data_IF_083492853944
#
_entry.id   IF_083492853944
#
_cell.length_a   1.000
_cell.length_b   1.000
_cell.length_c   1.000
_cell.angle_alpha   90.00
_cell.angle_beta   90.00
_cell.angle_gamma   90.00
#
_symmetry.space_group_name_H-M   'P 1'
#
loop_
_entity.id
_entity.type
_entity.pdbx_description
1 polymer ?
#
# COMPACT_ATOMS: atom_id res chain seq x y z
N UNK A 1 -16.25 -4.67 18.31
CA UNK A 1 -15.40 -5.08 17.22
C UNK A 1 -16.36 -4.44 15.80
N UNK A 2 -17.72 -4.95 16.09
CA UNK A 2 -18.72 -5.12 14.79
C UNK A 2 -19.58 -3.67 14.42
N UNK A 3 -19.52 -2.70 15.86
CA UNK A 3 -19.79 -1.62 16.15
C UNK A 3 -19.11 -0.21 15.60
N UNK A 4 -17.61 -0.77 15.89
CA UNK A 4 -16.98 0.14 15.05
C UNK A 4 -16.41 0.09 13.50
N UNK A 5 -16.92 -1.09 12.95
CA UNK A 5 -16.72 -1.63 11.64
C UNK A 5 -17.62 -0.90 10.85
N UNK A 6 -19.07 -0.79 11.61
CA UNK A 6 -20.34 -0.55 11.41
C UNK A 6 -20.20 1.49 11.53
N UNK A 7 -19.46 1.66 12.31
CA UNK A 7 -19.19 3.34 12.56
C UNK A 7 -18.55 3.55 11.68
N UNK A 8 -17.57 3.04 11.28
CA UNK A 8 -16.50 3.88 10.33
C UNK A 8 -17.37 4.07 8.54
N UNK A 9 -17.92 2.76 8.44
CA UNK A 9 -18.86 2.47 7.19
C UNK A 9 -20.07 3.38 7.10
N UNK A 10 -20.28 4.02 8.36
CA UNK A 10 -21.23 4.92 8.40
C UNK A 10 -20.87 6.15 7.76
N UNK A 11 -19.48 6.50 8.06
CA UNK A 11 -19.03 7.88 8.46
C UNK A 11 -18.24 7.66 7.55
N UNK A 12 -17.89 7.35 6.58
CA UNK A 12 -16.42 7.31 5.77
C UNK A 12 -16.24 8.60 5.05
N UNK A 13 -17.20 9.64 4.93
CA UNK A 13 -17.23 10.84 4.49
C UNK A 13 -17.61 11.95 5.05
N UNK A 14 -17.88 11.33 6.69
CA UNK A 14 -17.91 12.03 7.99
C UNK A 14 -17.00 13.11 8.97
N UNK A 15 -16.44 13.65 8.12
CA UNK A 15 -15.18 14.24 9.31
C UNK A 15 -15.22 14.98 10.56
N UNK A 16 -17.22 14.80 10.84
CA UNK A 16 -17.56 15.77 12.00
C UNK A 16 -18.15 14.60 12.96
N UNK A 17 -17.70 15.39 14.27
CA UNK A 17 -17.64 14.40 15.39
C UNK A 17 -16.56 14.23 16.37
N UNK A 18 -16.45 12.99 17.06
CA UNK A 18 -15.88 12.28 18.02
C UNK A 18 -15.61 11.05 17.74
N UNK A 19 -14.61 10.52 17.37
CA UNK A 19 -14.10 8.56 17.57
C UNK A 19 -13.64 8.55 19.49
N UNK A 20 -14.09 7.76 20.19
CA UNK A 20 -13.41 7.34 20.81
C UNK A 20 -12.37 5.98 20.48
N UNK A 21 -11.07 6.07 21.49
CA UNK A 21 -10.18 5.41 21.28
C UNK A 21 -10.24 3.68 20.70
N UNK A 22 -11.04 3.16 21.54
CA UNK A 22 -11.52 1.75 21.22
C UNK A 22 -11.96 2.00 19.75
N UNK A 23 -12.79 3.37 19.24
CA UNK A 23 -13.12 2.55 18.15
C UNK A 23 -12.74 3.04 16.82
N UNK A 24 -12.21 3.64 16.94
CA UNK A 24 -10.73 4.46 16.05
C UNK A 24 -9.96 3.17 15.90
N UNK A 25 -9.55 2.38 17.07
CA UNK A 25 -8.38 1.51 17.29
C UNK A 25 -8.91 0.23 16.54
N UNK A 26 -10.01 -0.46 16.64
CA UNK A 26 -10.95 -1.62 16.11
C UNK A 26 -11.25 -1.20 14.70
N UNK A 27 -11.50 0.25 13.79
CA UNK A 27 -11.55 0.58 12.67
C UNK A 27 -9.90 0.13 12.07
N UNK A 28 -9.13 0.45 12.66
CA UNK A 28 -7.80 0.84 12.09
C UNK A 28 -7.43 -0.68 12.10
N UNK A 29 -7.19 -1.49 12.61
CA UNK A 29 -7.14 -2.61 12.54
C UNK A 29 -8.13 -4.10 11.44
N UNK A 30 -9.37 -3.18 11.96
CA UNK A 30 -10.17 -3.84 10.12
C UNK A 30 -9.73 -3.33 8.70
N UNK A 31 -9.00 -1.72 8.71
CA UNK A 31 -8.20 -1.57 7.75
C UNK A 31 -6.92 -2.28 7.38
N UNK A 32 -6.14 -2.41 8.57
CA UNK A 32 -4.84 -3.01 8.28
C UNK A 32 -5.13 -4.61 7.86
N UNK A 33 -6.17 -4.84 8.42
CA UNK A 33 -6.63 -6.64 8.12
C UNK A 33 -7.08 -6.42 6.53
N UNK A 34 -7.80 -5.69 6.22
CA UNK A 34 -8.76 -5.59 5.06
C UNK A 34 -7.68 -5.05 4.06
N UNK A 35 -6.54 -4.52 4.01
CA UNK A 35 -5.58 -4.06 2.97
C UNK A 35 -4.66 -5.35 2.58
N UNK A 36 -4.21 -5.49 4.07
CA UNK A 36 -3.48 -6.80 4.15
C UNK A 36 -3.86 -8.39 3.36
N UNK A 37 -5.62 -8.55 3.60
CA UNK A 37 -5.96 -9.76 2.45
C UNK A 37 -5.90 -8.88 1.03
N UNK A 38 -6.24 -7.88 0.95
CA UNK A 38 -6.24 -7.17 -0.85
C UNK A 38 -4.57 -7.71 -0.94
N UNK A 39 -3.64 -7.07 -0.56
CA UNK A 39 -2.23 -7.56 -0.73
C UNK A 39 -1.72 -9.16 -1.02
N UNK A 40 -2.66 -10.01 -0.48
CA UNK A 40 -2.01 -11.91 -0.10
C UNK A 40 -2.74 -11.59 -1.07
N UNK A 41 -4.56 -11.41 -1.50
CA UNK A 41 -5.08 -11.86 -2.82
C UNK A 41 -4.16 -11.59 -4.24
N UNK A 42 -3.70 -10.00 -4.21
CA UNK A 42 -3.08 -9.55 -5.12
C UNK A 42 -1.70 -10.57 -5.34
N UNK A 43 -1.38 -10.63 -4.31
CA UNK A 43 0.12 -11.49 -4.24
C UNK A 43 -0.07 -12.89 -5.14
N UNK A 44 -1.08 -14.02 -4.27
CA UNK A 44 -1.37 -14.63 -5.02
C UNK A 44 -2.02 -14.64 -6.85
N UNK A 45 -2.74 -14.21 -7.04
CA UNK A 45 -2.83 -13.48 -8.40
C UNK A 45 -1.31 -13.69 -9.25
N UNK A 46 -0.41 -12.52 -8.74
CA UNK A 46 0.96 -12.37 -9.78
C UNK A 46 1.98 -13.76 -9.29
N UNK A 47 1.52 -14.68 -8.44
CA UNK A 47 2.44 -15.86 -8.54
C UNK A 47 1.81 -16.91 -9.17
N UNK A 48 0.84 -17.02 -9.57
CA UNK A 48 -0.06 -17.79 -9.79
C UNK A 48 -0.19 -17.94 -11.96
N UNK A 49 -0.15 -16.14 -12.06
CA UNK A 49 -0.10 -16.31 -13.34
C UNK A 49 1.69 -16.19 -13.89
N UNK A 50 2.62 -15.82 -13.31
CA UNK A 50 3.73 -16.27 -13.47
C UNK A 50 4.11 -17.64 -13.61
N UNK A 51 3.66 -18.95 -12.44
CA UNK A 51 3.94 -20.02 -12.74
C UNK A 51 3.23 -20.44 -13.96
N UNK A 52 1.64 -20.09 -14.00
CA UNK A 52 1.22 -20.45 -15.84
C UNK A 52 1.89 -19.87 -16.70
N UNK A 53 2.59 -18.99 -16.93
CA UNK A 53 3.30 -18.56 -17.78
C UNK A 53 4.54 -19.09 -18.19
N UNK A 54 5.57 -19.86 -17.01
CA UNK A 54 6.36 -20.77 -17.37
C UNK A 54 5.89 -22.14 -17.27
N UNK A 55 5.11 -22.86 -16.95
CA UNK A 55 4.76 -24.05 -17.21
C UNK A 55 3.97 -24.10 -18.55
N UNK A 56 3.50 -23.15 -19.29
CA UNK A 56 3.30 -23.08 -20.94
C UNK A 56 4.97 -23.03 -21.62
N UNK A 57 5.76 -21.87 -21.08
CA UNK A 57 6.89 -21.95 -21.94
C UNK A 57 7.45 -23.68 -21.76
N UNK A 58 7.64 -23.93 -20.76
CA UNK A 58 8.57 -25.32 -20.51
C UNK A 58 7.40 -26.08 -21.47
N UNK A 59 6.05 -26.24 -21.29
CA UNK A 59 5.46 -27.53 -21.96
C UNK A 59 5.81 -27.38 -23.60
N UNK A 60 5.96 -26.19 -23.95
CA UNK A 60 6.17 -25.93 -25.82
C UNK A 60 7.34 -26.38 -26.32
N UNK A 61 7.83 -26.90 -25.34
CA UNK A 61 9.34 -27.71 -26.07
C UNK A 61 10.33 -26.63 -26.17
N UNK A 62 10.58 -25.10 -26.04
CA UNK A 62 11.08 -23.99 -25.86
C UNK A 62 12.59 -24.71 -25.52
N UNK A 63 13.96 -23.88 -25.92
CA UNK A 63 14.85 -23.63 -25.36
C UNK A 63 15.05 -22.93 -23.92
N UNK A 64 15.88 -23.45 -23.01
CA UNK A 64 15.40 -22.91 -21.66
C UNK A 64 16.13 -21.11 -21.80
N UNK A 65 16.76 -20.59 -22.48
CA UNK A 65 17.34 -19.62 -22.94
C UNK A 65 15.76 -19.01 -23.24
N UNK A 66 15.18 -19.07 -24.05
CA UNK A 66 13.86 -18.42 -24.35
C UNK A 66 12.60 -18.52 -23.64
N UNK A 67 13.05 -19.63 -22.46
CA UNK A 67 11.86 -19.14 -21.10
C UNK A 67 12.16 -18.26 -20.84
N UNK A 68 13.41 -18.15 -20.03
CA UNK A 68 13.78 -17.08 -19.06
C UNK A 68 13.66 -15.98 -19.61
N UNK A 69 14.17 -15.56 -21.33
CA UNK A 69 13.56 -14.13 -21.69
C UNK A 69 11.96 -14.19 -21.92
N UNK A 70 11.18 -15.07 -21.99
CA UNK A 70 9.70 -14.57 -21.73
C UNK A 70 9.09 -14.85 -19.98
N UNK A 71 9.50 -15.33 -19.01
CA UNK A 71 9.67 -15.05 -17.89
C UNK A 71 9.70 -13.58 -17.74
N UNK A 72 11.36 -12.95 -18.05
CA UNK A 72 11.18 -12.13 -17.91
C UNK A 72 10.60 -11.16 -18.63
N UNK A 73 10.07 -11.48 -19.54
CA UNK A 73 10.05 -10.31 -20.40
C UNK A 73 8.02 -10.04 -19.87
N UNK A 74 7.23 -10.88 -19.37
CA UNK A 74 6.09 -11.41 -18.54
C UNK A 74 6.04 -10.58 -17.27
N UNK A 75 7.54 -10.88 -16.57
CA UNK A 75 7.78 -10.05 -15.58
C UNK A 75 7.44 -8.11 -15.74
N UNK A 76 8.39 -8.01 -16.72
CA UNK A 76 8.51 -6.56 -16.61
C UNK A 76 6.88 -5.89 -17.34
N UNK A 77 6.20 -6.94 -17.62
CA UNK A 77 4.81 -6.39 -18.44
C UNK A 77 3.99 -5.97 -17.05
N UNK A 78 4.20 -7.07 -16.25
CA UNK A 78 3.33 -7.64 -15.16
C UNK A 78 3.38 -6.42 -13.75
N UNK A 79 5.04 -6.01 -13.72
CA UNK A 79 5.35 -4.80 -12.69
C UNK A 79 4.50 -3.71 -12.56
N UNK A 80 3.94 -3.39 -13.55
CA UNK A 80 3.54 -1.84 -14.03
C UNK A 80 1.57 -2.62 -13.34
N UNK A 81 1.41 -3.01 -13.72
CA UNK A 81 -0.09 -3.65 -12.85
C UNK A 81 -0.32 -3.96 -11.53
N UNK A 82 1.18 -4.64 -11.44
CA UNK A 82 1.42 -4.62 -9.60
C UNK A 82 1.36 -3.61 -9.00
N UNK A 83 2.33 -2.67 -9.53
CA UNK A 83 2.14 -1.33 -8.88
C UNK A 83 1.30 -0.33 -8.89
N UNK A 84 0.23 -0.59 -10.03
CA UNK A 84 -1.09 0.41 -9.80
C UNK A 84 -2.06 -0.83 -8.90
N UNK A 85 -2.01 -1.80 -8.73
CA UNK A 85 -2.37 -2.26 -7.84
C UNK A 85 -2.30 -2.14 -6.48
N UNK A 86 -1.02 -2.06 -6.01
CA UNK A 86 -0.40 -1.63 -4.72
C UNK A 86 -0.69 -0.20 -4.44
N UNK A 87 -1.15 0.89 -5.09
CA UNK A 87 -0.85 2.05 -5.36
C UNK A 87 -3.01 2.17 -5.38
N UNK A 88 -3.61 1.54 -5.44
CA UNK A 88 -5.29 1.23 -5.37
C UNK A 88 -5.29 1.13 -3.84
N UNK A 89 -4.78 -0.25 -3.55
CA UNK A 89 -4.83 -0.81 -2.15
C UNK A 89 -4.36 0.42 -1.59
N UNK A 90 -3.34 1.11 -1.19
CA UNK A 90 -2.98 2.20 -0.37
C UNK A 90 -3.98 3.48 -0.59
N UNK A 91 -4.54 3.65 -1.34
CA UNK A 91 -5.53 4.84 -1.91
C UNK A 91 -6.75 4.36 -1.17
N UNK A 92 -7.19 2.81 -1.35
CA UNK A 92 -8.12 2.35 -0.21
C UNK A 92 -8.01 2.59 1.10
N UNK A 93 -7.40 2.03 1.58
CA UNK A 93 -6.57 2.03 2.91
C UNK A 93 -6.27 3.47 3.20
N UNK A 94 -5.92 4.72 2.89
CA UNK A 94 -6.08 6.14 3.23
C UNK A 94 -7.54 6.20 3.26
N UNK A 95 -8.47 6.03 1.98
CA UNK A 95 -9.95 6.45 1.99
C UNK A 95 -10.61 6.34 3.21
N UNK A 96 -10.40 5.39 3.73
CA UNK A 96 -11.44 4.24 5.06
C UNK A 96 -10.70 4.74 6.03
N UNK A 97 -9.25 5.59 6.24
CA UNK A 97 -8.85 5.77 7.41
C UNK A 97 -8.80 7.37 7.94
N UNK A 98 -9.22 7.96 6.86
CA UNK A 98 -8.76 9.60 6.85
C UNK A 98 -9.81 10.10 7.59
N UNK A 99 -11.02 9.88 7.24
CA UNK A 99 -12.16 10.87 8.02
C UNK A 99 -12.55 10.12 9.79
N UNK A 100 -11.70 9.11 9.66
CA UNK A 100 -11.76 8.47 11.28
C UNK A 100 -10.55 9.05 12.01
N UNK A 101 -9.69 8.95 11.47
CA UNK A 101 -8.39 10.15 11.80
C UNK A 101 -8.54 11.58 12.26
N UNK A 102 -9.31 12.21 11.36
CA UNK A 102 -9.67 13.41 11.63
C UNK A 102 -10.67 13.65 12.63
N UNK A 103 -11.62 12.77 13.02
CA UNK A 103 -12.66 12.83 13.97
C UNK A 103 -11.78 12.33 15.27
N UNK A 104 -10.45 11.66 15.28
CA UNK A 104 -9.89 11.32 16.26
C UNK A 104 -8.79 11.93 16.74
N UNK A 105 -7.82 13.03 16.18
CA UNK A 105 -7.37 14.51 15.91
C UNK A 105 -8.32 15.11 16.93
N UNK A 106 -9.55 15.38 16.44
CA UNK A 106 -10.37 16.38 16.65
C UNK A 106 -10.73 15.53 18.25
N UNK A 107 -11.04 14.66 19.09
CA UNK A 107 -11.06 14.20 19.87
C UNK A 107 -9.50 14.42 20.86
N UNK A 108 -8.79 14.61 20.38
CA UNK A 108 -7.78 14.44 21.10
C UNK A 108 -7.58 15.85 21.23
N UNK A 109 -8.08 17.10 20.73
CA UNK A 109 -7.33 17.99 20.65
C UNK A 109 -6.33 18.72 19.81
N UNK A 110 -5.96 18.12 19.20
CA UNK A 110 -5.02 18.31 18.22
C UNK A 110 -5.41 19.10 16.87
N UNK A 111 -4.73 19.53 16.25
CA UNK A 111 -4.95 20.35 14.71
C UNK A 111 -5.45 19.38 13.39
N UNK A 112 -6.46 19.06 12.88
CA UNK A 112 -6.46 18.55 11.73
C UNK A 112 -5.61 18.64 10.53
N UNK A 113 -4.87 19.86 10.65
CA UNK A 113 -3.27 19.63 9.69
C UNK A 113 -2.62 18.23 9.73
N UNK A 114 -2.73 17.53 10.79
CA UNK A 114 -1.54 16.27 11.15
C UNK A 114 -2.26 15.64 10.36
N UNK A 115 -3.37 15.08 9.68
CA UNK A 115 -4.56 14.38 8.81
C UNK A 115 -3.51 14.51 7.54
N UNK A 116 -2.97 15.83 7.03
CA UNK A 116 -2.10 15.87 5.71
C UNK A 116 -0.75 15.14 5.71
N UNK A 117 -0.36 14.74 6.53
CA UNK A 117 0.44 14.35 6.58
C UNK A 117 0.59 12.35 6.25
N UNK A 118 0.28 11.43 6.37
CA UNK A 118 -0.33 10.39 6.14
C UNK A 118 -0.93 10.18 4.54
N UNK A 119 -1.83 11.88 4.46
CA UNK A 119 -1.99 11.65 2.97
C UNK A 119 -0.65 11.93 2.06
N UNK A 120 -0.13 13.07 2.27
CA UNK A 120 1.26 13.13 1.71
C UNK A 120 2.07 11.74 1.85
N UNK A 121 2.05 10.65 2.71
CA UNK A 121 3.40 9.83 2.95
C UNK A 121 2.75 9.01 1.56
N UNK A 122 1.31 8.85 1.42
CA UNK A 122 0.80 8.03 0.80
C UNK A 122 0.93 8.22 -0.70
N UNK A 123 0.68 9.77 -0.99
CA UNK A 123 0.85 10.23 -2.62
C UNK A 123 2.37 10.32 -2.40
N UNK A 124 3.19 10.50 -2.03
CA UNK A 124 4.32 10.22 -2.56
C UNK A 124 4.40 8.59 -3.02
N UNK A 125 4.26 7.71 -1.58
CA UNK A 125 4.44 6.84 -2.07
C UNK A 125 4.15 6.31 -3.30
N UNK A 126 2.79 6.09 -3.39
CA UNK A 126 2.41 6.26 -4.48
C UNK A 126 2.74 6.52 -6.15
N UNK A 127 3.49 8.34 -6.16
CA UNK A 127 4.20 8.38 -7.05
C UNK A 127 5.57 7.45 -7.23
N UNK A 128 6.39 7.00 -6.53
CA UNK A 128 7.38 6.50 -6.06
C UNK A 128 6.98 5.39 -7.07
N UNK A 129 6.12 4.63 -6.74
CA UNK A 129 5.99 3.45 -6.94
C UNK A 129 5.58 3.12 -8.17
N UNK A 130 5.16 4.43 -8.83
CA UNK A 130 5.04 4.48 -10.44
C UNK A 130 6.09 4.59 -11.07
N UNK A 131 6.68 5.83 -10.36
CA UNK A 131 7.97 6.19 -11.12
C UNK A 131 9.00 5.08 -10.99
N UNK A 132 9.30 4.06 -10.15
CA UNK A 132 10.04 2.92 -9.96
C UNK A 132 9.94 1.91 -11.10
N UNK A 133 8.82 1.91 -11.91
CA UNK A 133 8.26 0.83 -12.90
C UNK A 133 9.08 0.93 -14.17
N UNK A 134 9.08 2.01 -14.24
CA UNK A 134 10.00 2.18 -15.85
C UNK A 134 11.93 2.25 -16.02
N UNK A 135 12.04 2.63 -14.58
CA UNK A 135 13.80 2.40 -14.10
C UNK A 135 13.56 0.80 -13.93
N UNK A 136 12.65 0.08 -13.08
CA UNK A 136 12.86 -1.40 -13.24
C UNK A 136 12.84 -2.38 -13.97
N UNK A 137 12.18 -1.23 -15.62
CA UNK A 137 12.06 -1.77 -16.37
C UNK A 137 13.09 -1.79 -17.68
N UNK A 138 13.73 -0.93 -17.50
CA UNK A 138 14.83 -0.78 -18.11
C UNK A 138 16.13 -1.62 -17.73
N UNK A 139 16.32 -1.64 -16.32
CA UNK A 139 17.52 -2.23 -15.92
C UNK A 139 17.10 -3.64 -16.21
N UNK A 140 16.04 -4.40 -16.25
CA UNK A 140 15.60 -6.18 -17.01
C UNK A 140 15.88 -5.91 -17.82
N UNK A 141 15.55 -5.27 -18.89
CA UNK A 141 15.83 -5.59 -20.28
C UNK A 141 17.47 -4.94 -20.40
N UNK A 142 18.34 -4.68 -19.86
CA UNK A 142 19.43 -4.37 -19.81
C UNK A 142 20.28 -5.47 -19.72
N UNK A 143 19.51 -6.40 -19.47
CA UNK A 143 20.25 -8.22 -18.98
C UNK A 143 21.31 -8.24 -17.97
N UNK A 144 21.64 -6.77 -17.92
CA UNK A 144 22.68 -7.26 -16.49
C UNK A 144 22.09 -7.41 -14.59
N UNK A 145 22.21 -8.35 -14.31
CA UNK A 145 21.96 -9.13 -12.88
C UNK A 145 22.40 -7.82 -11.74
N UNK A 146 23.43 -7.19 -12.21
CA UNK A 146 24.26 -5.69 -11.24
C UNK A 146 23.23 -4.74 -11.12
N UNK A 147 22.67 -4.24 -12.84
CA UNK A 147 21.81 -2.47 -12.64
C UNK A 147 20.61 -3.05 -12.04
N UNK A 148 19.94 -4.44 -12.16
CA UNK A 148 18.94 -4.67 -12.02
C UNK A 148 18.88 -4.95 -10.39
N UNK A 149 19.95 -5.37 -9.63
CA UNK A 149 20.05 -4.93 -8.31
C UNK A 149 20.08 -3.55 -7.64
N UNK A 150 20.99 -3.00 -8.08
CA UNK A 150 21.58 -1.50 -7.65
C UNK A 150 20.26 -0.73 -7.79
N UNK A 151 19.51 -0.73 -9.13
CA UNK A 151 18.29 0.06 -9.41
C UNK A 151 16.97 -0.54 -7.93
N UNK A 152 16.95 -1.88 -7.74
CA UNK A 152 16.22 -2.18 -6.77
C UNK A 152 16.47 -1.78 -5.13
N UNK A 153 18.13 -1.84 -4.46
CA UNK A 153 18.48 -1.29 -3.79
C UNK A 153 18.20 0.53 -3.66
N UNK A 154 18.36 0.66 -4.98
CA UNK A 154 18.22 2.23 -4.54
C UNK A 154 16.60 2.57 -4.50
N UNK A 155 16.14 1.84 -5.01
CA UNK A 155 14.35 2.46 -4.55
C UNK A 155 14.00 1.80 -2.77
N UNK A 156 14.35 0.59 -2.71
CA UNK A 156 14.25 0.50 -1.16
C UNK A 156 14.25 1.60 0.00
N UNK A 157 15.25 2.18 0.00
CA UNK A 157 15.16 3.35 0.70
C UNK A 157 13.93 4.61 0.98
N UNK A 158 13.26 4.77 -0.34
CA UNK A 158 11.94 5.69 -0.63
C UNK A 158 11.17 4.93 0.28
N UNK A 159 10.77 3.84 -0.12
CA UNK A 159 9.91 3.23 0.74
C UNK A 159 9.98 3.71 2.42
N UNK A 160 10.51 3.61 2.84
CA UNK A 160 10.70 4.59 4.33
C UNK A 160 9.97 5.47 4.50
N UNK A 161 9.66 6.13 3.45
CA UNK A 161 8.80 7.37 3.72
C UNK A 161 7.32 7.24 3.94
N UNK A 162 7.18 6.28 3.62
CA UNK A 162 5.23 5.72 4.03
C UNK A 162 5.03 5.49 5.51
N UNK A 163 6.78 4.84 6.14
CA UNK A 163 6.22 4.30 7.36
C UNK A 163 6.13 5.37 8.37
N UNK A 164 6.53 6.83 7.84
CA UNK A 164 6.04 7.97 8.69
C UNK A 164 5.07 8.42 9.17
N UNK A 165 3.96 8.27 7.42
CA UNK A 165 2.64 8.46 7.63
C UNK A 165 2.44 7.08 8.64
N UNK A 166 2.36 6.25 8.83
CA UNK A 166 1.48 5.29 9.29
C UNK A 166 2.46 5.97 10.93
N UNK A 167 3.38 6.05 11.28
CA UNK A 167 4.06 6.24 12.80
C UNK A 167 3.28 7.88 13.19
N UNK A 168 3.05 8.40 12.26
CA UNK A 168 1.89 9.84 13.10
C UNK A 168 0.52 9.53 13.08
N UNK A 169 -0.37 8.17 12.59
CA UNK A 169 -1.32 7.74 12.59
C UNK A 169 -1.39 7.26 14.20
N UNK A 170 -0.20 6.08 14.51
CA UNK A 170 -0.52 5.35 15.18
C UNK A 170 -0.16 6.69 16.55
N UNK A 171 0.68 7.21 16.71
CA UNK A 171 1.58 8.68 18.08
C UNK A 171 -0.13 8.95 18.36
N UNK A 172 -0.73 9.62 17.23
CA UNK A 172 -2.16 10.49 17.33
C UNK A 172 -2.61 9.58 18.06
N UNK A 173 -2.79 8.50 17.41
CA UNK A 173 -3.75 7.49 17.63
C UNK A 173 -3.87 6.88 19.16
N UNK A 174 -2.46 6.81 20.11
CA UNK A 174 -2.47 6.78 21.58
C UNK A 174 -2.77 8.03 22.49
N UNK A 175 -2.80 9.25 22.22
CA UNK A 175 -3.13 10.02 22.58
C UNK A 175 -4.61 10.09 23.40
N UNK A 176 -4.27 10.23 24.77
CA UNK A 176 -5.07 11.34 25.46
C UNK A 176 -6.21 11.82 25.34
N UNK A 177 -7.66 11.52 25.44
CA UNK A 177 -8.78 12.06 25.14
C UNK A 177 -9.28 13.48 25.77
N UNK A 178 -9.08 14.83 25.54
CA UNK A 178 -8.84 15.67 26.00
C UNK A 178 -10.60 15.81 26.88
N UNK A 179 -10.50 15.50 28.36
CA UNK A 179 -11.71 15.75 28.88
C UNK A 179 -12.48 17.36 28.38
N UNK A 180 -13.56 17.38 28.12
CA UNK A 180 -14.10 18.50 28.69
C UNK A 180 -13.66 18.86 30.01
N UNK A 181 -13.51 20.45 30.17
CA UNK A 181 -13.90 20.57 31.61
C UNK A 181 -14.91 21.28 31.66
#
# INVERSE_FOLDING_TARGET
MGEAIKNGFANLTNFSGRDSRSLFWWWVLFIVAFTFVLSLISGIVFTAGSMGSAFQSASSGVDQAQVEAEVMRNMAGSLGTQAWIGVAISLIGLFLLIASFVRRLRDAGLPVLIAVIPVLTTLFAAYVSVAAVDGMREAMLSGDSQTVNETAMSQSGLGLVAYVGYLVVIVCGLIPSRKAD
#
